data_IF_348947663814
#
_entry.id   IF_348947663814
#
_cell.length_a   1.000
_cell.length_b   1.000
_cell.length_c   1.000
_cell.angle_alpha   90.00
_cell.angle_beta   90.00
_cell.angle_gamma   90.00
#
_symmetry.space_group_name_H-M   'P 1'
#
loop_
_entity.id
_entity.type
_entity.pdbx_description
1 polymer ?
#
# COMPACT_ATOMS: atom_id res chain seq x y z
N UNK A 1 8.07 11.31 9.79
CA UNK A 1 7.32 11.26 8.51
C UNK A 1 7.70 11.42 7.17
N UNK A 2 7.98 11.15 6.20
CA UNK A 2 7.99 11.30 4.93
C UNK A 2 6.85 11.40 4.20
N UNK A 3 5.75 10.70 4.58
CA UNK A 3 4.18 11.04 3.91
C UNK A 3 3.32 11.04 5.06
N UNK A 4 1.99 11.63 5.16
CA UNK A 4 1.29 11.73 6.32
C UNK A 4 -0.02 12.25 5.52
N UNK A 5 -1.45 11.46 6.26
CA UNK A 5 -2.40 11.86 5.47
C UNK A 5 -3.31 12.23 7.15
N UNK A 6 -4.11 13.25 7.07
CA UNK A 6 -5.26 13.53 8.10
C UNK A 6 -6.27 13.57 8.36
N UNK A 7 -7.42 13.11 8.20
CA UNK A 7 -8.80 12.92 8.03
C UNK A 7 -9.04 12.80 7.04
N UNK A 8 -8.09 11.98 6.15
CA UNK A 8 -8.27 12.05 4.76
C UNK A 8 -9.64 11.35 4.09
N UNK A 9 -10.32 12.15 3.06
CA UNK A 9 -11.92 11.83 2.93
C UNK A 9 -11.69 11.77 1.14
N UNK A 10 -11.99 10.85 0.57
CA UNK A 10 -12.41 10.87 -0.82
C UNK A 10 -13.26 9.96 -1.04
N UNK A 11 -14.59 10.92 -1.94
CA UNK A 11 -15.58 10.63 -2.34
C UNK A 11 -16.11 10.41 -4.17
N UNK A 12 -16.86 9.56 -4.36
CA UNK A 12 -16.97 9.66 -5.96
C UNK A 12 -18.72 9.85 -6.07
N UNK A 13 -19.84 10.74 -5.75
CA UNK A 13 -20.71 10.89 -5.51
C UNK A 13 -20.68 10.04 -4.08
N UNK A 14 -21.65 9.37 -4.40
CA UNK A 14 -22.38 8.71 -3.14
C UNK A 14 -21.26 7.69 -2.30
N UNK A 15 -19.97 7.17 -2.92
CA UNK A 15 -19.61 6.06 -2.59
C UNK A 15 -18.30 7.02 -2.21
N UNK A 16 -17.75 6.40 -0.47
CA UNK A 16 -17.15 7.27 0.04
C UNK A 16 -16.16 6.06 0.21
N UNK A 17 -15.01 6.04 -0.66
CA UNK A 17 -14.03 5.15 -1.09
C UNK A 17 -12.53 5.54 0.35
N UNK A 18 -12.42 6.74 0.69
CA UNK A 18 -11.52 7.28 1.85
C UNK A 18 -12.60 8.30 2.92
N UNK A 19 -12.66 7.19 4.28
CA UNK A 19 -13.65 8.15 4.93
C UNK A 19 -12.44 8.57 6.21
N UNK A 20 -11.44 9.60 6.59
CA UNK A 20 -11.36 9.73 7.71
C UNK A 20 -10.17 8.66 8.06
N UNK A 21 -8.90 8.73 6.71
CA UNK A 21 -7.89 8.08 7.04
C UNK A 21 -7.03 9.26 7.93
N UNK A 22 -6.39 8.52 8.51
CA UNK A 22 -4.84 9.46 9.09
C UNK A 22 -3.72 8.05 9.16
N UNK A 23 -2.95 8.57 8.13
CA UNK A 23 -1.58 7.23 8.19
C UNK A 23 -0.24 8.36 8.13
N UNK A 24 0.79 7.79 8.88
CA UNK A 24 1.91 8.24 8.30
C UNK A 24 2.83 6.89 8.09
N UNK A 25 3.94 7.54 7.27
CA UNK A 25 4.62 7.23 6.75
C UNK A 25 5.88 6.89 6.87
N UNK A 26 6.71 6.41 7.54
CA UNK A 26 7.99 7.01 8.06
C UNK A 26 9.05 6.73 7.20
N UNK A 27 10.42 7.16 6.93
CA UNK A 27 11.52 7.32 5.62
C UNK A 27 12.05 5.88 6.14
N UNK A 28 12.36 5.36 4.69
CA UNK A 28 13.20 3.94 4.99
C UNK A 28 12.53 3.01 5.37
N UNK A 29 11.34 3.05 5.81
CA UNK A 29 10.08 2.01 6.29
C UNK A 29 9.39 1.43 4.96
N UNK A 30 8.84 -0.16 4.83
CA UNK A 30 7.91 -0.33 4.17
C UNK A 30 6.87 -0.64 5.12
N UNK A 31 5.36 -0.08 4.66
CA UNK A 31 4.18 -0.32 5.08
C UNK A 31 3.43 -1.12 3.88
N UNK A 32 2.96 -2.19 4.77
CA UNK A 32 1.74 -2.89 4.16
C UNK A 32 0.41 -1.63 4.52
N UNK A 33 -0.39 -1.74 2.50
CA UNK A 33 -1.46 -1.22 3.42
C UNK A 33 -2.66 -2.55 2.59
N UNK A 34 -3.20 -3.14 4.07
CA UNK A 34 -4.05 -4.72 3.57
C UNK A 34 -4.96 -4.53 3.42
N UNK A 35 -5.85 -5.52 2.65
CA UNK A 35 -7.39 -5.75 3.29
C UNK A 35 -8.06 -5.97 2.03
N UNK A 36 -9.76 -6.50 2.03
CA UNK A 36 -10.54 -7.11 0.68
C UNK A 36 -10.48 -5.91 -0.29
N UNK A 37 -11.09 -6.89 -1.63
CA UNK A 37 -10.87 -5.78 -2.69
C UNK A 37 -11.81 -4.45 -2.70
N UNK A 38 -11.42 -3.52 -2.93
CA UNK A 38 -12.64 -2.22 -2.89
C UNK A 38 -13.01 -1.67 -1.49
N UNK A 39 -12.08 -1.88 -0.73
CA UNK A 39 -12.18 -1.41 0.22
C UNK A 39 -11.56 0.19 0.74
N UNK A 40 -11.07 0.86 -1.03
CA UNK A 40 -10.05 1.90 -0.57
C UNK A 40 -8.70 2.09 -0.75
N UNK A 41 -8.18 0.79 -0.70
CA UNK A 41 -6.38 0.93 -0.90
C UNK A 41 -6.12 1.79 -1.88
N UNK A 42 -6.42 0.89 -3.41
CA UNK A 42 -6.11 2.05 -4.56
C UNK A 42 -6.71 3.70 -4.46
N UNK A 43 -7.65 3.85 -4.33
CA UNK A 43 -8.02 5.48 -4.14
C UNK A 43 -7.02 5.83 -3.39
N UNK A 44 -6.93 5.23 -1.84
CA UNK A 44 -5.63 5.76 -1.18
C UNK A 44 -4.58 6.31 -1.91
N UNK A 45 -3.69 5.41 -2.03
CA UNK A 45 -2.99 4.97 -3.25
C UNK A 45 -2.44 6.03 -4.06
N UNK A 46 -3.92 6.16 -4.77
CA UNK A 46 -3.68 7.64 -5.96
C UNK A 46 -4.25 8.94 -5.81
N UNK A 47 -4.40 8.86 -3.92
CA UNK A 47 -4.73 10.38 -3.72
C UNK A 47 -2.93 10.54 -3.16
N UNK A 48 -2.48 9.56 -2.09
CA UNK A 48 -1.24 9.95 -2.01
C UNK A 48 -0.29 10.38 -3.19
N UNK A 49 -0.31 9.44 -4.59
CA UNK A 49 0.46 10.32 -5.38
C UNK A 49 -0.11 11.32 -5.85
N UNK A 50 -0.91 12.50 -5.38
CA UNK A 50 -1.78 13.43 -6.12
C UNK A 50 -2.13 12.95 -7.69
N UNK A 51 -3.03 11.71 -7.34
CA UNK A 51 -3.49 11.51 -9.06
C UNK A 51 -5.63 11.77 -8.85
N UNK A 52 -5.66 11.51 -7.03
CA UNK A 52 -6.97 12.06 -7.01
C UNK A 52 -6.78 13.26 -5.92
N UNK A 53 -7.82 14.07 -5.86
CA UNK A 53 -7.62 14.73 -5.37
C UNK A 53 -8.90 14.74 -3.77
N UNK A 54 -8.33 15.05 -2.37
CA UNK A 54 -9.46 14.28 -1.13
C UNK A 54 -10.47 15.90 -1.71
N UNK A 55 -11.80 14.92 -1.52
CA UNK A 55 -12.86 15.86 -0.75
C UNK A 55 -12.30 16.39 0.29
N UNK A 56 -12.01 16.05 1.44
CA UNK A 56 -11.85 16.68 2.58
C UNK A 56 -10.37 16.30 3.32
N UNK A 57 -9.63 16.81 4.32
CA UNK A 57 -8.85 16.43 5.23
C UNK A 57 -7.35 16.57 4.45
N UNK A 58 -6.30 16.38 4.59
CA UNK A 58 -4.83 16.69 3.87
C UNK A 58 -3.97 15.55 3.81
N UNK A 59 -3.36 15.22 2.68
CA UNK A 59 -1.86 14.79 2.35
C UNK A 59 -0.43 15.91 2.84
N UNK A 60 0.12 15.14 3.29
CA UNK A 60 2.05 16.01 3.69
C UNK A 60 2.87 15.15 3.05
N UNK A 61 3.81 16.09 2.49
CA UNK A 61 4.84 15.31 2.32
C UNK A 61 6.20 16.07 2.98
N UNK A 62 7.38 15.60 3.79
CA UNK A 62 8.59 15.88 4.70
C UNK A 62 7.17 17.15 5.35
N UNK A 63 6.04 17.09 5.67
CA UNK A 63 5.49 18.17 7.12
C UNK A 63 5.09 19.26 5.97
N UNK A 64 4.85 19.36 4.98
CA UNK A 64 4.36 20.20 4.10
C UNK A 64 3.06 19.72 3.25
N UNK A 65 1.86 20.30 3.65
CA UNK A 65 0.87 19.90 2.72
C UNK A 65 0.92 20.16 0.86
N UNK A 66 0.25 19.08 0.73
CA UNK A 66 0.56 19.03 -0.77
C UNK A 66 -0.24 20.73 -1.34
N UNK A 67 0.68 21.15 -2.64
CA UNK A 67 -0.41 22.15 -3.44
C UNK A 67 -0.42 21.26 -4.19
N UNK A 68 -1.88 20.64 -4.72
CA UNK A 68 -2.47 19.86 -6.13
C UNK A 68 -2.22 20.83 -7.50
N UNK A 69 -1.63 22.41 -7.22
CA UNK A 69 -1.52 23.01 -8.58
C UNK A 69 0.13 22.98 -8.95
N UNK A 70 0.93 22.37 -7.82
CA UNK A 70 2.41 22.10 -8.19
C UNK A 70 2.75 20.61 -8.53
N UNK A 71 2.08 19.77 -8.61
CA UNK A 71 2.62 18.40 -8.56
C UNK A 71 3.75 17.91 -9.07
N UNK A 72 4.02 18.27 -10.40
CA UNK A 72 5.37 18.12 -11.13
C UNK A 72 6.49 17.67 -10.32
N UNK A 73 6.84 18.37 -9.18
CA UNK A 73 8.36 18.44 -8.36
C UNK A 73 7.77 17.13 -7.24
N UNK A 74 6.85 16.98 -6.65
CA UNK A 74 6.22 16.14 -5.54
C UNK A 74 6.65 14.40 -6.48
N UNK A 75 5.89 14.29 -7.57
CA UNK A 75 5.43 13.83 -8.63
C UNK A 75 6.85 12.65 -9.02
N UNK A 76 8.08 13.62 -8.95
CA UNK A 76 9.76 13.12 -9.35
C UNK A 76 9.90 12.34 -7.71
N UNK A 77 9.79 12.74 -6.07
CA UNK A 77 9.52 12.06 -5.19
C UNK A 77 8.97 11.05 -4.81
N UNK A 78 7.72 10.85 -5.34
CA UNK A 78 6.97 9.89 -4.97
C UNK A 78 6.45 9.61 -6.32
N UNK A 79 6.88 7.88 -6.53
CA UNK A 79 6.59 7.18 -7.96
C UNK A 79 5.21 6.38 -7.61
N UNK A 80 5.29 5.92 -8.42
CA UNK A 80 4.01 4.61 -8.68
C UNK A 80 4.85 3.30 -9.62
N UNK A 81 4.32 2.14 -9.03
CA UNK A 81 4.74 0.62 -9.18
C UNK A 81 3.21 0.25 -9.41
N UNK A 82 2.82 -0.32 -10.97
CA UNK A 82 1.23 -0.55 -10.92
C UNK A 82 1.29 -1.99 -11.11
N UNK A 83 0.10 -2.46 -10.91
CA UNK A 83 -0.49 -4.07 -10.71
C UNK A 83 -0.02 -4.60 -11.89
N UNK A 84 -0.48 -4.12 -13.39
CA UNK A 84 -0.25 -4.49 -14.49
C UNK A 84 0.77 -4.04 -15.19
N UNK A 85 1.93 -4.48 -15.34
CA UNK A 85 2.91 -4.65 -15.96
C UNK A 85 2.82 -3.86 -17.15
N UNK A 86 1.79 -4.74 -17.97
CA UNK A 86 1.54 -4.80 -19.63
C UNK A 86 0.63 -3.60 -19.47
N UNK A 87 -0.04 -3.26 -18.94
CA UNK A 87 -0.86 -2.13 -19.07
C UNK A 87 0.14 -0.53 -18.76
N UNK A 88 0.94 -0.62 -17.99
CA UNK A 88 1.74 0.28 -17.42
C UNK A 88 3.02 0.52 -18.40
N UNK A 89 3.36 -0.29 -19.60
CA UNK A 89 4.26 0.04 -20.60
C UNK A 89 3.19 -0.02 -22.14
N UNK A 90 3.66 1.37 -22.83
CA UNK A 90 3.65 1.35 -23.66
C UNK A 90 4.21 0.40 -24.81
N UNK A 91 3.17 -0.49 -25.81
CA UNK A 91 3.88 -1.47 -26.50
C UNK A 91 4.47 -1.28 -27.64
N UNK A 92 4.69 -0.06 -27.79
CA UNK A 92 5.27 0.41 -28.95
C UNK A 92 6.59 1.60 -28.10
N UNK A 93 7.08 1.22 -27.61
CA UNK A 93 8.32 2.19 -26.91
C UNK A 93 9.05 0.80 -26.34
N UNK A 94 10.53 1.47 -26.50
CA UNK A 94 11.25 0.38 -26.48
C UNK A 94 11.31 0.29 -25.02
N UNK A 95 12.57 -0.61 -24.27
CA UNK A 95 12.52 -0.68 -22.74
C UNK A 95 13.62 0.72 -22.26
N UNK A 96 14.31 0.86 -23.42
CA UNK A 96 14.84 2.51 -22.78
C UNK A 96 13.99 3.46 -23.25
N UNK A 97 13.28 3.64 -23.90
CA UNK A 97 12.14 4.60 -23.93
C UNK A 97 11.33 5.00 -22.66
N UNK A 98 11.02 3.27 -22.45
CA UNK A 98 9.72 3.49 -21.44
C UNK A 98 10.61 4.03 -19.87
N UNK A 99 11.90 3.43 -19.57
CA UNK A 99 12.85 4.05 -18.89
C UNK A 99 13.05 5.64 -18.90
N UNK A 100 13.36 6.42 -20.28
CA UNK A 100 13.90 7.63 -20.56
C UNK A 100 12.71 8.31 -20.10
N UNK A 101 11.53 7.72 -20.12
CA UNK A 101 10.48 8.74 -20.16
C UNK A 101 10.44 9.81 -19.33
N UNK A 102 10.44 9.53 -17.88
CA UNK A 102 10.92 10.26 -16.59
C UNK A 102 12.00 11.03 -16.53
N UNK A 103 13.20 10.89 -17.19
CA UNK A 103 14.41 11.56 -17.29
C UNK A 103 13.59 12.75 -18.36
N UNK A 104 13.20 12.38 -19.46
CA UNK A 104 12.44 13.75 -20.68
C UNK A 104 11.53 14.52 -20.07
N UNK A 105 10.94 14.33 -18.91
CA UNK A 105 9.25 14.97 -18.96
C UNK A 105 9.97 15.92 -17.80
N UNK A 106 10.98 15.09 -16.76
CA UNK A 106 11.20 15.54 -15.76
C UNK A 106 12.49 16.66 -15.71
N UNK A 107 12.76 16.53 -17.29
CA UNK A 107 14.27 17.61 -17.36
C UNK A 107 15.75 16.98 -16.50
N UNK A 108 15.97 15.22 -16.25
CA UNK A 108 17.01 15.59 -15.23
C UNK A 108 17.94 15.21 -15.63
N UNK A 109 19.00 16.32 -15.03
CA UNK A 109 20.62 16.45 -15.69
C UNK A 109 21.12 15.12 -15.46
N UNK A 110 22.14 14.68 -16.40
CA UNK A 110 23.34 13.73 -16.65
C UNK A 110 22.60 13.47 -17.99
N UNK A 111 24.02 12.14 -17.94
CA UNK A 111 24.07 11.02 -19.19
C UNK A 111 22.41 10.46 -19.01
N UNK A 112 21.46 10.53 -20.39
CA UNK A 112 20.29 9.47 -19.94
C UNK A 112 20.86 8.33 -20.60
N UNK A 113 21.89 7.71 -21.17
CA UNK A 113 22.15 6.46 -21.52
C UNK A 113 22.57 5.64 -20.02
N UNK A 114 23.69 6.80 -18.94
CA UNK A 114 23.86 6.14 -18.02
C UNK A 114 22.83 5.83 -17.04
N UNK A 115 22.10 7.02 -17.00
CA UNK A 115 20.64 7.05 -16.07
C UNK A 115 19.98 5.90 -16.14
N UNK A 116 19.66 5.47 -17.24
CA UNK A 116 18.75 4.43 -17.76
C UNK A 116 19.35 2.75 -17.23
N UNK A 117 20.90 2.97 -17.87
CA UNK A 117 22.00 1.87 -17.58
C UNK A 117 21.43 1.03 -15.98
N UNK A 118 22.16 2.11 -15.02
CA UNK A 118 22.34 2.46 -13.90
C UNK A 118 20.48 1.93 -13.02
N UNK A 119 19.36 2.34 -13.29
CA UNK A 119 18.03 1.98 -13.41
C UNK A 119 17.43 0.42 -13.68
N UNK A 120 17.79 0.27 -14.73
CA UNK A 120 18.16 -0.98 -15.40
C UNK A 120 18.89 -1.97 -14.18
N UNK A 121 20.12 -1.52 -14.04
CA UNK A 121 21.00 -2.27 -13.33
C UNK A 121 20.18 -2.51 -12.22
N UNK A 122 19.66 -1.52 -11.46
CA UNK A 122 19.24 -1.63 -9.84
C UNK A 122 18.22 -2.31 -9.82
N UNK A 123 17.35 -2.46 -10.83
CA UNK A 123 15.85 -3.28 -10.85
C UNK A 123 16.55 -4.97 -11.21
N UNK A 124 17.40 -5.08 -11.38
CA UNK A 124 18.03 -6.52 -11.63
C UNK A 124 18.32 -7.34 -12.87
N UNK A 125 17.79 -6.00 -13.95
CA UNK A 125 18.38 -6.45 -15.49
C UNK A 125 19.77 -6.18 -15.91
N UNK A 126 20.52 -7.42 -16.05
CA UNK A 126 21.61 -6.90 -16.52
C UNK A 126 21.93 -8.11 -17.24
N UNK A 127 22.88 -7.73 -18.19
CA UNK A 127 23.96 -6.35 -18.38
C UNK A 127 22.46 -5.70 -19.46
N UNK A 128 22.44 -4.24 -18.94
CA UNK A 128 21.12 -3.32 -19.11
C UNK A 128 20.97 -2.96 -20.47
N UNK A 129 22.86 -3.32 -21.65
CA UNK A 129 22.22 -2.97 -22.75
C UNK A 129 21.65 -3.86 -23.53
N UNK A 130 21.32 -5.29 -22.91
CA UNK A 130 20.50 -5.78 -23.23
C UNK A 130 19.47 -6.16 -23.45
N UNK A 131 18.82 -5.36 -23.01
CA UNK A 131 17.39 -4.59 -22.64
C UNK A 131 16.89 -3.67 -23.65
N UNK A 132 17.92 -2.89 -23.81
CA UNK A 132 17.68 -1.46 -24.22
C UNK A 132 16.56 -1.39 -25.50
N UNK A 133 16.87 -2.25 -26.62
CA UNK A 133 16.03 -2.18 -28.08
C UNK A 133 14.67 -3.29 -27.80
N UNK A 134 14.88 -4.04 -26.67
CA UNK A 134 13.65 -4.98 -26.47
C UNK A 134 12.60 -4.21 -26.31
N UNK A 135 11.23 -4.84 -26.86
CA UNK A 135 10.20 -4.17 -26.99
C UNK A 135 9.24 -5.11 -25.16
N UNK A 136 8.22 -4.36 -24.81
CA UNK A 136 7.56 -5.09 -23.64
C UNK A 136 6.72 -6.87 -23.96
N UNK A 137 6.66 -7.12 -25.11
CA UNK A 137 6.34 -8.24 -25.50
C UNK A 137 7.47 -9.32 -26.18
N UNK A 138 8.56 -8.63 -25.61
CA UNK A 138 9.43 -9.77 -25.80
C UNK A 138 10.42 -10.40 -24.30
N UNK A 139 9.82 -9.43 -23.30
CA UNK A 139 10.23 -9.96 -22.16
C UNK A 139 9.29 -10.72 -21.48
N UNK A 140 9.59 -11.78 -20.21
CA UNK A 140 8.34 -12.31 -18.87
C UNK A 140 8.39 -11.25 -18.44
N UNK A 141 7.16 -11.73 -17.86
CA UNK A 141 6.03 -11.02 -16.75
C UNK A 141 7.31 -10.63 -15.46
N UNK A 142 8.00 -11.06 -15.36
CA UNK A 142 9.25 -10.67 -14.30
C UNK A 142 10.06 -9.46 -14.87
N UNK A 143 10.38 -9.69 -16.17
CA UNK A 143 11.12 -8.94 -16.71
C UNK A 143 10.36 -7.43 -16.54
N UNK A 144 8.87 -7.48 -16.88
CA UNK A 144 8.65 -6.91 -17.29
C UNK A 144 8.46 -5.65 -16.09
N UNK A 145 7.77 -6.20 -14.64
CA UNK A 145 7.43 -5.65 -13.41
C UNK A 145 9.10 -5.08 -13.03
N UNK A 146 10.35 -5.58 -13.51
CA UNK A 146 11.94 -4.63 -13.70
C UNK A 146 12.06 -3.46 -14.08
N UNK A 147 11.13 -3.17 -15.89
CA UNK A 147 11.68 -2.32 -16.18
C UNK A 147 10.26 -1.50 -15.89
N UNK A 148 9.24 -1.45 -15.28
CA UNK A 148 8.34 -0.37 -14.97
C UNK A 148 8.84 -0.24 -13.08
N UNK A 149 9.50 -0.82 -12.64
CA UNK A 149 10.49 -0.38 -11.21
C UNK A 149 11.57 0.54 -12.06
N UNK A 150 12.26 0.04 -12.60
CA UNK A 150 13.79 0.99 -13.04
C UNK A 150 12.87 2.36 -13.65
N UNK A 151 11.73 2.47 -14.23
CA UNK A 151 10.79 3.49 -14.49
C UNK A 151 10.69 4.71 -13.68
N UNK A 152 10.50 4.01 -12.53
CA UNK A 152 9.97 4.71 -11.11
C UNK A 152 12.26 4.65 -10.58
N UNK A 153 12.75 3.96 -10.64
CA UNK A 153 13.54 4.65 -10.27
C UNK A 153 15.06 4.73 -10.58
N UNK A 154 15.04 5.83 -12.33
CA UNK A 154 15.87 6.29 -13.01
C UNK A 154 14.94 7.88 -12.03
N UNK A 155 14.19 8.37 -11.79
CA UNK A 155 13.90 9.92 -10.94
C UNK A 155 14.50 9.49 -9.50
N UNK A 156 15.12 8.84 -8.89
CA UNK A 156 15.47 8.46 -8.10
C UNK A 156 14.78 9.14 -6.54
N UNK A 157 13.60 8.58 -6.75
CA UNK A 157 12.53 8.91 -5.77
C UNK A 157 12.81 8.36 -4.17
N UNK A 158 11.92 9.00 -3.49
CA UNK A 158 12.02 9.36 -1.54
C UNK A 158 10.89 7.81 -1.39
N UNK A 159 10.41 7.93 -2.28
CA UNK A 159 8.81 7.46 -1.65
C UNK A 159 8.66 6.46 -3.33
N UNK A 160 8.23 5.21 -2.99
CA UNK A 160 7.46 4.08 -4.11
C UNK A 160 6.45 3.67 -3.63
N UNK A 161 4.96 3.84 -3.96
CA UNK A 161 3.97 3.13 -3.84
C UNK A 161 4.14 2.03 -4.96
N UNK A 162 3.50 0.83 -4.07
CA UNK A 162 3.35 -0.20 -5.47
C UNK A 162 1.95 -0.75 -4.83
N UNK A 163 1.27 -0.63 -6.07
CA UNK A 163 -0.34 -1.08 -6.06
C UNK A 163 -0.23 -2.91 -6.48
N UNK A 164 0.01 -3.97 -5.73
CA UNK A 164 -0.46 -4.66 -6.24
C UNK A 164 1.21 -5.64 -6.95
N UNK A 165 2.21 -5.42 -6.36
CA UNK A 165 3.00 -5.56 -7.46
C UNK A 165 3.86 -6.95 -7.69
N UNK A 166 2.91 -7.66 -7.27
CA UNK A 166 3.50 -9.36 -7.44
C UNK A 166 2.01 -10.18 -7.86
N UNK A 167 1.15 -9.44 -7.85
CA UNK A 167 -0.07 -10.49 -7.93
C UNK A 167 -0.76 -10.55 -9.44
N UNK A 168 0.10 -10.59 -10.56
CA UNK A 168 0.65 -11.09 -11.73
C UNK A 168 1.46 -12.06 -11.85
N UNK A 169 2.39 -12.22 -11.00
CA UNK A 169 3.49 -13.37 -11.21
C UNK A 169 3.48 -14.44 -10.73
N UNK A 170 4.30 -15.30 -11.11
CA UNK A 170 4.18 -16.80 -10.38
C UNK A 170 4.89 -16.75 -9.36
N UNK A 171 4.88 -17.69 -8.45
CA UNK A 171 5.36 -17.97 -6.92
C UNK A 171 7.23 -17.48 -7.05
N UNK A 172 7.73 -18.00 -7.92
CA UNK A 172 9.68 -18.23 -7.59
C UNK A 172 9.38 -16.58 -7.94
N UNK A 173 9.10 -15.59 -9.39
CA UNK A 173 8.88 -14.62 -9.52
C UNK A 173 8.68 -13.90 -8.42
N UNK A 174 7.45 -14.01 -7.78
CA UNK A 174 7.09 -12.99 -6.62
C UNK A 174 8.09 -12.93 -5.68
N UNK A 175 8.69 -13.76 -5.08
CA UNK A 175 9.92 -13.75 -4.11
C UNK A 175 11.37 -13.09 -4.54
N UNK A 176 11.62 -12.96 -5.79
CA UNK A 176 12.47 -12.20 -6.60
C UNK A 176 12.11 -10.45 -6.57
N UNK A 177 10.83 -10.01 -6.94
CA UNK A 177 10.48 -9.12 -6.56
C UNK A 177 10.43 -8.22 -5.16
N UNK A 178 9.72 -9.08 -4.24
CA UNK A 178 10.13 -8.76 -3.10
C UNK A 178 11.23 -8.65 -2.36
N UNK A 179 12.28 -9.48 -2.76
CA UNK A 179 13.46 -9.51 -2.75
C UNK A 179 14.29 -8.28 -2.77
N UNK A 180 14.05 -7.80 -4.57
CA UNK A 180 14.31 -6.27 -5.19
C UNK A 180 13.53 -5.12 -4.15
N UNK A 181 12.50 -4.93 -3.97
CA UNK A 181 12.19 -4.22 -2.92
C UNK A 181 13.16 -3.91 -1.54
N UNK A 182 12.76 -4.75 -0.71
CA UNK A 182 13.96 -5.07 0.20
C UNK A 182 15.30 -4.00 0.13
N UNK A 183 16.34 -5.11 -0.85
CA UNK A 183 17.11 -4.60 -1.49
C UNK A 183 17.57 -3.20 -1.63
N UNK A 184 16.57 -2.48 -2.17
CA UNK A 184 16.12 -1.02 -2.36
C UNK A 184 15.51 0.00 -1.25
N UNK A 185 14.94 -0.67 -0.81
CA UNK A 185 15.05 0.32 0.79
C UNK A 185 16.56 0.28 1.20
N UNK A 186 17.01 -1.00 1.50
CA UNK A 186 18.32 -1.02 2.20
C UNK A 186 19.34 0.06 1.67
N UNK A 187 19.55 -0.37 0.68
CA UNK A 187 20.84 0.60 -0.57
C UNK A 187 20.40 1.88 -0.80
N UNK A 188 19.01 2.42 -0.55
CA UNK A 188 18.76 3.91 -1.38
C UNK A 188 17.85 4.28 -0.04
N UNK A 189 18.03 3.78 1.16
CA UNK A 189 16.65 4.43 2.22
C UNK A 189 15.42 4.44 1.37
N UNK A 190 15.20 3.68 0.49
CA UNK A 190 13.58 4.07 -0.35
C UNK A 190 12.32 3.47 1.02
N UNK A 191 11.87 4.54 0.80
CA UNK A 191 10.51 4.40 1.81
C UNK A 191 9.36 3.67 0.64
N UNK A 192 8.59 2.76 1.16
CA UNK A 192 7.61 2.24 0.76
C UNK A 192 6.00 1.76 1.13
N UNK A 193 5.68 2.33 0.09
CA UNK A 193 4.30 1.73 0.66
C UNK A 193 3.74 0.52 -0.28
N UNK A 194 3.52 -0.73 0.39
CA UNK A 194 2.75 -1.99 -0.77
C UNK A 194 1.16 -1.60 -0.24
N UNK A 195 0.73 -1.75 -1.41
CA UNK A 195 -0.93 -1.98 -1.94
C UNK A 195 -0.96 -3.67 -1.79
N UNK A 196 -1.73 -4.34 -0.94
CA UNK A 196 -1.88 -5.97 -0.98
C UNK A 196 -3.41 -6.12 -0.38
N UNK A 197 -3.63 -7.65 -1.22
CA UNK A 197 -4.51 -8.49 -0.39
C UNK A 197 -4.17 -9.21 0.20
N UNK A 198 -2.25 -9.93 -0.19
CA UNK A 198 -1.77 -10.72 0.57
C UNK A 198 -1.04 -10.37 2.19
N UNK A 199 -1.52 -11.13 2.95
CA UNK A 199 -1.10 -10.66 4.14
C UNK A 199 0.35 -12.06 4.61
N UNK A 200 0.09 -12.60 3.45
CA UNK A 200 1.77 -13.46 3.97
C UNK A 200 2.61 -12.99 3.00
N UNK A 201 2.50 -12.04 1.85
CA UNK A 201 3.30 -10.69 1.21
C UNK A 201 3.76 -9.49 2.30
N UNK A 202 2.99 -8.86 2.96
CA UNK A 202 3.14 -8.11 4.05
C UNK A 202 3.89 -8.79 5.40
N UNK A 203 3.82 -10.06 5.67
CA UNK A 203 4.53 -10.56 6.48
C UNK A 203 6.15 -10.92 6.48
N UNK A 204 6.33 -10.81 4.96
CA UNK A 204 7.56 -10.84 4.90
C UNK A 204 8.58 -9.93 4.43
N UNK A 205 7.77 -8.96 4.22
CA UNK A 205 8.81 -7.51 4.11
C UNK A 205 8.08 -6.37 4.54
N UNK A 206 7.21 -6.06 5.22
CA UNK A 206 6.45 -4.93 5.94
C UNK A 206 6.90 -4.65 7.18
N UNK A 207 7.80 -3.57 7.42
CA UNK A 207 8.21 -2.98 8.85
C UNK A 207 6.69 -2.93 9.66
N UNK A 208 5.51 -2.78 9.28
CA UNK A 208 4.29 -2.07 9.70
C UNK A 208 3.50 -2.46 8.95
N UNK A 209 1.68 -2.69 9.43
CA UNK A 209 0.93 -3.37 8.73
C UNK A 209 -0.62 -2.34 8.79
N UNK A 210 -0.84 -1.87 7.98
CA UNK A 210 -2.32 -1.02 8.08
C UNK A 210 -3.15 -1.93 7.60
N UNK A 211 -4.21 -2.14 8.24
CA UNK A 211 -5.51 -3.02 7.70
C UNK A 211 -6.45 -1.83 7.45
N UNK A 212 -7.25 -2.07 6.10
CA UNK A 212 -8.22 -1.54 5.21
C UNK A 212 -9.55 -2.01 5.47
N UNK A 213 -10.61 -1.89 5.88
CA UNK A 213 -12.22 -2.23 6.06
C UNK A 213 -12.92 -1.10 5.46
N UNK A 214 -13.30 -1.27 4.19
CA UNK A 214 -14.89 0.07 3.92
C UNK A 214 -14.35 0.98 4.10
N UNK A 215 -13.32 2.05 3.60
CA UNK A 215 -12.54 3.01 3.66
C UNK A 215 -11.99 3.69 5.09
N UNK A 216 -11.55 3.13 6.01
CA UNK A 216 -11.16 3.12 6.70
C UNK A 216 -9.98 1.91 7.25
N UNK A 217 -9.19 2.68 8.09
CA UNK A 217 -8.30 1.85 8.32
C UNK A 217 -8.52 1.47 9.96
N UNK A 218 -8.44 -0.07 10.21
CA UNK A 218 -9.01 -0.76 11.24
C UNK A 218 -8.10 -1.14 12.63
N UNK A 219 -7.09 -1.51 11.94
CA UNK A 219 -5.80 -1.82 12.43
C UNK A 219 -4.50 -1.39 12.17
N UNK A 220 -3.51 -1.07 12.81
CA UNK A 220 -2.26 -0.28 11.93
C UNK A 220 -1.66 -0.64 13.27
N UNK A 221 -0.09 -1.14 13.13
CA UNK A 221 0.79 -1.54 14.06
C UNK A 221 1.67 -2.15 13.12
N UNK A 222 2.94 -2.61 14.00
CA UNK A 222 4.34 -3.17 14.03
C UNK A 222 3.36 -4.51 13.00
N UNK A 223 3.96 -5.17 12.01
CA UNK A 223 3.72 -6.34 11.44
C UNK A 223 4.23 -7.62 12.39
N UNK A 224 4.93 -7.68 12.91
CA UNK A 224 5.08 -8.77 14.06
C UNK A 224 3.63 -8.80 15.46
N UNK A 225 3.18 -7.54 15.94
CA UNK A 225 2.24 -7.33 16.54
C UNK A 225 0.55 -7.45 15.54
N UNK A 226 0.58 -6.68 14.64
CA UNK A 226 -0.56 -7.05 14.05
C UNK A 226 -0.94 -8.62 12.93
N UNK A 227 -0.28 -9.06 13.08
CA UNK A 227 -0.20 -10.95 12.26
C UNK A 227 -0.19 -11.80 13.67
N UNK A 228 0.65 -11.70 14.47
CA UNK A 228 0.52 -12.27 15.55
C UNK A 228 -0.46 -12.55 16.85
N UNK A 229 -0.74 -11.12 16.85
CA UNK A 229 -1.93 -10.51 17.81
C UNK A 229 -2.79 -9.53 17.54
N UNK A 230 -3.82 -10.36 16.40
CA UNK A 230 -4.32 -9.19 15.56
C UNK A 230 -5.86 -8.47 16.76
N UNK A 231 -5.85 -7.69 16.64
CA UNK A 231 -6.87 -7.44 17.85
C UNK A 231 -8.62 -7.00 17.07
N UNK A 232 -8.72 -6.68 15.93
CA UNK A 232 -9.88 -6.54 14.96
C UNK A 232 -10.02 -7.73 14.82
N UNK A 233 -11.51 -8.30 15.08
CA UNK A 233 -11.92 -9.44 14.64
C UNK A 233 -11.63 -10.18 12.79
N UNK A 234 -11.97 -8.25 12.26
CA UNK A 234 -11.65 -8.76 10.58
C UNK A 234 -10.39 -8.85 10.32
N UNK A 235 -9.56 -8.33 11.34
CA UNK A 235 -7.91 -8.64 10.76
C UNK A 235 -7.91 -10.43 11.19
N UNK A 236 -8.14 -10.93 12.52
CA UNK A 236 -8.63 -11.99 12.92
C UNK A 236 -8.75 -13.11 11.67
N UNK A 237 -10.23 -12.48 10.74
CA UNK A 237 -10.73 -13.15 9.80
C UNK A 237 -9.41 -13.63 8.51
N UNK A 238 -9.07 -12.41 8.02
CA UNK A 238 -8.27 -12.55 7.07
C UNK A 238 -7.15 -13.54 7.55
N UNK A 239 -6.43 -13.21 8.28
CA UNK A 239 -5.75 -14.22 8.34
C UNK A 239 -5.75 -15.97 8.82
N UNK A 240 -6.56 -15.89 9.29
CA UNK A 240 -7.38 -17.57 9.45
C UNK A 240 -7.58 -18.33 8.04
N UNK A 241 -7.33 -17.40 7.08
CA UNK A 241 -7.45 -18.09 5.94
C UNK A 241 -5.81 -18.32 5.02
N UNK A 242 -5.01 -17.87 5.86
CA UNK A 242 -3.07 -17.21 5.59
C UNK A 242 -2.85 -18.92 5.82
N UNK A 243 -2.31 -19.99 5.20
CA UNK A 243 -1.59 -21.74 5.61
C UNK A 243 -1.11 -21.03 6.38
N UNK A 244 0.11 -20.54 6.31
CA UNK A 244 1.26 -20.42 7.07
C UNK A 244 1.45 -19.69 8.50
N UNK A 245 0.46 -18.66 8.99
CA UNK A 245 0.03 -17.57 9.88
C UNK A 245 -1.34 -18.42 10.80
N UNK A 246 -1.76 -19.01 10.16
CA UNK A 246 -3.20 -19.76 10.68
C UNK A 246 -3.05 -20.78 11.78
N UNK A 247 -3.34 -20.03 12.76
CA UNK A 247 -2.82 -20.94 14.08
C UNK A 247 -4.34 -21.25 14.86
N UNK A 248 -5.44 -21.00 14.20
CA UNK A 248 -7.13 -21.45 14.77
C UNK A 248 -7.43 -21.88 13.54
N UNK A 249 -8.79 -22.22 13.78
CA UNK A 249 -9.74 -22.53 12.86
C UNK A 249 -10.16 -21.82 11.67
N UNK A 250 -10.60 -21.80 10.50
CA UNK A 250 -10.93 -21.11 9.82
C UNK A 250 -12.06 -19.91 10.09
N UNK A 251 -12.08 -18.92 10.29
CA UNK A 251 -12.80 -17.89 10.44
C UNK A 251 -13.43 -17.70 9.28
N UNK A 252 -14.91 -18.02 8.55
CA UNK A 252 -15.44 -17.52 7.14
C UNK A 252 -16.45 -16.54 7.87
N UNK A 253 -16.52 -15.49 7.22
CA UNK A 253 -16.70 -14.10 7.07
C UNK A 253 -18.44 -14.82 6.37
N UNK A 254 -19.55 -14.08 6.96
CA UNK A 254 -21.00 -14.57 6.31
C UNK A 254 -21.24 -12.84 6.00
N UNK A 255 -21.54 -13.28 4.48
CA UNK A 255 -21.90 -12.36 3.47
C UNK A 255 -21.34 -11.51 2.85
N UNK A 256 -21.18 -10.21 2.17
CA UNK A 256 -20.70 -9.91 1.43
C UNK A 256 -20.45 -8.22 1.59
N UNK A 257 -18.99 -7.65 1.80
CA UNK A 257 -18.45 -6.46 2.24
C UNK A 257 -19.98 -5.61 1.67
N UNK A 258 -20.17 -4.57 2.71
CA UNK A 258 -21.19 -3.26 2.53
C UNK A 258 -21.12 -2.86 1.39
N UNK A 259 -22.30 -2.25 0.66
CA UNK A 259 -22.00 -1.31 -0.45
C UNK A 259 -21.02 0.02 0.19
N UNK A 260 -20.35 0.91 0.03
CA UNK A 260 -19.43 1.99 -0.06
C UNK A 260 -20.23 3.27 -0.11
N UNK A 261 -21.81 3.24 -1.18
CA UNK A 261 -22.70 4.29 -0.80
C UNK A 261 -23.76 4.38 0.54
N UNK A 262 -23.39 3.17 0.71
CA UNK A 262 -24.37 2.57 2.13
C UNK A 262 -23.84 2.24 3.00
N UNK A 263 -22.87 3.02 3.41
CA UNK A 263 -22.09 2.61 5.08
C UNK A 263 -22.54 2.62 6.09
N UNK A 264 -22.43 1.35 6.99
CA UNK A 264 -23.36 1.21 8.09
C UNK A 264 -22.78 1.73 9.25
N UNK A 265 -23.97 1.98 10.32
CA UNK A 265 -23.55 2.99 11.33
C UNK A 265 -23.05 2.33 12.36
N UNK A 266 -22.07 3.11 13.34
CA UNK A 266 -21.37 2.25 14.30
C UNK A 266 -19.94 2.06 13.52
N UNK A 267 -19.63 0.56 13.85
CA UNK A 267 -18.90 0.01 13.54
C UNK A 267 -18.96 -0.97 12.39
N UNK A 268 -18.34 -0.27 10.80
CA UNK A 268 -18.45 -0.58 9.77
C UNK A 268 -18.72 -1.33 9.64
N UNK A 269 -17.60 -2.95 10.27
CA UNK A 269 -17.94 -4.60 10.12
C UNK A 269 -18.49 -5.41 11.02
N UNK A 270 -19.41 -4.46 11.68
CA UNK A 270 -20.54 -4.92 12.74
C UNK A 270 -21.75 -6.11 12.07
N UNK A 271 -22.13 -5.80 10.65
CA UNK A 271 -23.05 -6.48 10.04
C UNK A 271 -22.20 -8.23 9.27
N UNK A 272 -20.62 -8.45 9.14
CA UNK A 272 -19.99 -9.62 9.17
C UNK A 272 -19.15 -9.68 10.63
N UNK A 273 -19.04 -8.87 11.34
CA UNK A 273 -18.17 -9.71 12.89
C UNK A 273 -19.04 -10.72 13.68
N UNK A 274 -18.23 -11.56 13.82
CA UNK A 274 -19.02 -13.03 14.18
C UNK A 274 -18.69 -12.33 15.70
N UNK A 275 -18.25 -11.64 16.61
CA UNK A 275 -18.65 -10.82 18.03
C UNK A 275 -18.80 -9.87 18.11
N UNK A 276 -20.12 -9.43 16.86
CA UNK A 276 -20.89 -7.96 17.31
C UNK A 276 -21.18 -7.83 18.55
N UNK A 277 -21.57 -6.88 19.10
CA UNK A 277 -22.31 -5.98 20.72
C UNK A 277 -22.86 -5.32 19.70
N UNK A 278 -24.48 -5.45 20.51
CA UNK A 278 -25.04 -4.00 20.52
C UNK A 278 -24.48 -2.41 20.26
N UNK A 279 -23.42 -2.08 21.31
CA UNK A 279 -22.98 -0.76 20.79
C UNK A 279 -22.00 -0.51 20.04
N UNK A 280 -21.49 -1.96 18.81
CA UNK A 280 -20.90 -1.71 17.65
C UNK A 280 -21.91 -1.15 16.56
N UNK A 281 -23.26 -1.54 16.60
CA UNK A 281 -24.29 -0.63 15.62
C UNK A 281 -24.78 0.97 15.91
N UNK A 282 -24.02 0.88 17.25
CA UNK A 282 -24.64 2.66 17.34
C UNK A 282 -23.67 3.75 17.38
N UNK A 283 -22.03 2.62 18.42
CA UNK A 283 -21.57 3.71 18.88
C UNK A 283 -20.09 3.94 17.44
N UNK A 284 -19.82 5.59 18.00
CA UNK A 284 -18.82 6.14 17.33
C UNK A 284 -17.18 5.17 17.48
N UNK A 285 -16.37 4.52 16.35
CA UNK A 285 -15.33 3.98 17.44
C UNK A 285 -14.41 4.46 17.65
N UNK A 286 -13.81 4.68 18.88
CA UNK A 286 -12.71 5.02 19.29
C UNK A 286 -11.34 4.53 18.49
N UNK A 287 -10.71 4.85 18.09
CA UNK A 287 -9.07 4.24 17.73
C UNK A 287 -8.40 3.69 19.36
N UNK A 288 -7.97 3.01 19.46
CA UNK A 288 -7.41 1.95 20.92
C UNK A 288 -6.06 2.06 21.00
N UNK A 289 -5.06 2.20 21.36
CA UNK A 289 -3.68 1.72 21.16
C UNK A 289 -3.74 0.49 22.60
N UNK A 290 -3.64 -0.90 22.15
CA UNK A 290 -3.75 -1.77 23.00
C UNK A 290 -1.99 -2.22 23.58
N UNK A 291 -0.95 -1.72 22.63
CA UNK A 291 0.13 -1.82 22.83
C UNK A 291 0.99 0.05 22.01
N UNK A 292 1.97 0.14 22.96
CA UNK A 292 2.57 1.09 22.16
C UNK A 292 3.03 0.89 20.37
N UNK A 293 2.58 1.67 19.75
CA UNK A 293 2.46 1.65 18.09
C UNK A 293 1.35 0.76 17.69
N UNK A 294 0.99 0.36 18.54
CA UNK A 294 -0.17 -0.63 17.81
C UNK A 294 -1.81 -0.10 18.11
N UNK A 295 -2.54 0.29 17.18
CA UNK A 295 -4.01 1.04 17.26
C UNK A 295 -5.06 0.00 16.66
N UNK A 296 -6.27 -0.36 16.91
CA UNK A 296 -6.86 -0.83 17.02
C UNK A 296 -8.61 0.02 16.99
N UNK A 297 -9.51 -0.08 15.92
CA UNK A 297 -11.02 0.28 16.15
C UNK A 297 -11.82 -0.84 16.11
N UNK A 298 -11.70 -1.02 17.79
CA UNK A 298 -12.56 -2.02 18.06
C UNK A 298 -12.79 -2.09 19.55
N UNK A 299 -14.53 -1.88 19.84
CA UNK A 299 -14.91 -1.45 20.82
C UNK A 299 -14.19 -2.89 22.36
N UNK A 300 -14.41 -4.31 21.27
CA UNK A 300 -13.37 -5.32 22.60
C UNK A 300 -12.33 -5.21 23.53
N UNK A 301 -11.61 -4.57 22.31
CA UNK A 301 -10.42 -3.73 23.13
C UNK A 301 -10.40 -3.38 24.20
N UNK A 302 -11.86 -2.33 23.92
CA UNK A 302 -11.47 -0.85 25.28
C UNK A 302 -12.45 -1.95 26.56
N UNK A 303 -12.69 -3.00 26.46
CA UNK A 303 -13.97 -4.13 27.88
C UNK A 303 -12.73 -4.87 27.92
N UNK A 304 -11.56 -5.57 27.58
CA UNK A 304 -10.28 -6.11 27.79
C UNK A 304 -9.43 -5.25 28.90
N UNK A 305 -9.10 -3.75 28.59
CA UNK A 305 -8.27 -3.78 28.72
C UNK A 305 -8.71 -2.50 30.55
N UNK A 306 -9.88 -2.85 30.52
CA UNK A 306 -10.60 -2.12 31.65
C UNK A 306 -10.26 -3.29 32.40
N UNK A 307 -10.85 -4.34 31.97
CA UNK A 307 -10.87 -5.76 32.98
C UNK A 307 -9.34 -6.54 33.49
N UNK A 308 -8.39 -5.56 32.93
CA UNK A 308 -7.38 -6.13 33.47
C UNK A 308 -6.27 -4.58 34.35
N UNK A 309 -7.48 -3.70 34.53
CA UNK A 309 -6.82 -2.70 35.48
C UNK A 309 -7.67 -2.77 36.52
N UNK A 310 -8.50 -3.77 37.07
CA UNK A 310 -9.01 -4.01 38.10
C UNK A 310 -8.58 -5.09 38.58
N UNK A 311 -7.89 -5.91 38.73
CA UNK A 311 -7.42 -6.95 39.34
C UNK A 311 -5.76 -6.74 39.89
#
# INVERSE_FOLDING_TARGET
MILSTRDLKVAFGTVRAVDGVDLDLGAGEILALVGESGCGKTTLARTLLGLEKPTAGSVSFEGKPLDYRKLKQYRRQVQLVLQDPLGALNPRHTVYDAVAEGIRIHKVPGNEQELVADALSRAGLRPPERFFLRYPHELSGGQRQRVVIAGALVLQPRVLIADEPVSSLDASVRGEILGLLLKLREELGLTVLVVTHDLGLAWNIADRVAVMYLGRIVELGPTADVLQSPQHPYTQALLSVVPDVARTEQIVLKGEPPDPARIPSGCRFHPRCPVVMEACVTTTLPVLTPAPGHHTACLRVSEASRTSATS
#
